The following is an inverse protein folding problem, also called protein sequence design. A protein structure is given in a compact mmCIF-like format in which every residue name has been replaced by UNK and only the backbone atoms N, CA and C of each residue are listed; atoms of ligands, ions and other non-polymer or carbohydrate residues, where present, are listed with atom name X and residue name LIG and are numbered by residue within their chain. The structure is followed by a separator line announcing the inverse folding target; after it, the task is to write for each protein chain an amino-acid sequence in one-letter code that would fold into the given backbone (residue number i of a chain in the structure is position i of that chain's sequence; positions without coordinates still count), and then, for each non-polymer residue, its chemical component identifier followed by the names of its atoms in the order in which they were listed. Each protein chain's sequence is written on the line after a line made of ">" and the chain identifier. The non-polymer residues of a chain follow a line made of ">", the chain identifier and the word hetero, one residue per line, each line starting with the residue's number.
data_IF_646864010341
#
_entry.id   IF_646864010341
#
_cell.length_a   1.000
_cell.length_b   1.000
_cell.length_c   1.000
_cell.angle_alpha   90.00
_cell.angle_beta   90.00
_cell.angle_gamma   90.00
#
_symmetry.space_group_name_H-M   'P 1'
#
loop_
_entity.id
_entity.type
_entity.pdbx_description
1 polymer ?
#
# COMPACT_ATOMS: atom_id res chain seq x y z
N UNK A 1 -5.93 0.37 -0.51
CA UNK A 1 -5.21 0.80 -2.30
C UNK A 1 -5.85 2.62 -2.40
N UNK A 2 -7.06 2.24 -2.87
CA UNK A 2 -7.24 3.78 -3.52
C UNK A 2 -7.10 4.90 -2.37
N UNK A 3 -7.76 4.72 -1.46
CA UNK A 3 -7.38 5.74 -0.10
C UNK A 3 -5.79 5.97 0.01
N UNK A 4 -4.93 5.09 0.09
CA UNK A 4 -3.67 5.03 0.63
C UNK A 4 -2.97 6.26 -0.67
N UNK A 5 -3.01 5.00 -2.15
CA UNK A 5 -2.10 5.78 -3.16
C UNK A 5 -2.70 6.97 -3.86
N UNK A 6 -4.01 7.37 -4.04
CA UNK A 6 -4.83 8.61 -4.28
C UNK A 6 -4.77 9.71 -2.98
N UNK A 7 -4.70 9.12 -1.99
CA UNK A 7 -4.83 10.22 -0.79
C UNK A 7 -2.96 10.74 -0.55
N UNK A 8 -2.05 9.97 -0.42
CA UNK A 8 -0.79 10.36 -0.72
C UNK A 8 -0.52 11.04 -1.41
N UNK A 9 -0.35 10.49 -2.79
CA UNK A 9 -0.27 11.44 -4.39
C UNK A 9 -1.24 12.99 -3.89
N UNK A 10 -2.54 12.97 -3.51
CA UNK A 10 -2.84 14.20 -3.75
C UNK A 10 -2.55 15.19 -2.09
N UNK A 11 -2.19 14.63 -1.23
CA UNK A 11 -1.41 15.27 0.01
C UNK A 11 0.01 15.89 -0.37
N UNK A 12 0.66 14.95 -1.38
CA UNK A 12 2.11 15.38 -1.77
C UNK A 12 2.19 16.14 -3.08
N UNK A 13 1.03 16.49 -3.55
CA UNK A 13 1.13 17.25 -5.16
C UNK A 13 1.53 18.34 -4.84
N UNK A 14 2.80 18.66 -3.93
CA UNK A 14 3.41 20.42 -3.58
C UNK A 14 4.31 20.01 -3.45
N UNK A 15 5.26 18.76 -3.52
CA UNK A 15 6.55 17.90 -2.99
C UNK A 15 7.12 17.23 -5.03
N UNK A 16 5.72 16.89 -5.51
CA UNK A 16 6.16 15.83 -6.53
C UNK A 16 5.00 15.32 -7.34
N UNK A 17 4.91 15.21 -8.55
CA UNK A 17 4.18 14.14 -9.28
C UNK A 17 4.70 12.54 -9.71
N UNK A 18 5.70 12.30 -9.17
CA UNK A 18 6.35 11.04 -9.77
C UNK A 18 6.32 9.57 -8.64
N UNK A 19 5.68 8.59 -9.52
CA UNK A 19 5.46 7.54 -8.69
C UNK A 19 5.82 6.06 -8.85
N UNK A 20 6.54 5.06 -8.40
CA UNK A 20 7.13 4.16 -8.97
C UNK A 20 6.39 2.89 -8.53
N UNK A 21 6.15 1.56 -9.33
CA UNK A 21 5.39 0.73 -8.51
C UNK A 21 5.89 -0.51 -9.92
N UNK A 22 5.20 -1.43 -9.54
CA UNK A 22 5.40 -3.11 -10.85
C UNK A 22 4.17 -3.11 -11.50
N UNK A 23 4.10 -4.20 -11.92
CA UNK A 23 3.47 -4.69 -12.95
C UNK A 23 2.65 -5.92 -12.64
N UNK A 24 3.46 -6.65 -10.91
CA UNK A 24 2.56 -7.63 -9.86
C UNK A 24 1.41 -7.08 -9.53
N UNK A 25 1.30 -5.45 -9.65
CA UNK A 25 -0.02 -5.13 -8.49
C UNK A 25 -0.99 -5.74 -8.90
N UNK A 26 -2.13 -5.56 -7.81
CA UNK A 26 -3.38 -6.21 -7.57
C UNK A 26 -4.22 -5.11 -8.84
N UNK A 27 -5.02 -5.06 -9.87
CA UNK A 27 -6.33 -4.20 -10.13
C UNK A 27 -6.29 -3.23 -9.39
N UNK A 28 -6.41 -3.27 -7.99
CA UNK A 28 -6.80 -2.18 -7.09
C UNK A 28 -5.51 -0.82 -7.08
N UNK A 29 -4.81 -1.47 -7.34
CA UNK A 29 -3.42 -0.78 -7.46
C UNK A 29 -3.81 -0.62 -8.50
N UNK A 30 -3.09 -0.89 -10.07
CA UNK A 30 -3.04 -0.77 -10.99
C UNK A 30 -4.06 0.77 -11.62
N UNK A 31 -5.43 0.30 -11.46
CA UNK A 31 -6.22 0.97 -11.66
C UNK A 31 -5.94 2.28 -10.73
N UNK A 32 -5.96 2.94 -9.77
CA UNK A 32 -5.77 3.64 -8.58
C UNK A 32 -4.36 4.36 -9.29
N UNK A 33 -3.22 3.65 -9.95
CA UNK A 33 -2.14 4.44 -10.73
C UNK A 33 -2.78 5.13 -11.94
N UNK A 34 -3.33 4.36 -12.63
CA UNK A 34 -4.43 4.75 -14.11
C UNK A 34 -4.90 5.99 -13.62
N UNK A 35 -5.61 5.80 -12.58
CA UNK A 35 -6.26 7.17 -12.39
C UNK A 35 -5.60 8.36 -11.86
N UNK A 36 -4.52 8.11 -11.48
CA UNK A 36 -3.70 9.55 -10.96
C UNK A 36 -2.65 9.57 -12.46
N UNK A 37 -2.58 8.66 -13.24
CA UNK A 37 -1.62 9.15 -14.51
C UNK A 37 -2.57 10.56 -15.40
N UNK A 38 -3.74 9.69 -15.28
CA UNK A 38 -4.67 10.73 -16.11
C UNK A 38 -4.73 12.25 -15.35
N UNK A 39 -4.43 12.02 -14.17
CA UNK A 39 -4.38 13.31 -13.46
C UNK A 39 -2.96 14.01 -13.80
N UNK A 40 -2.05 13.76 -14.85
CA UNK A 40 -0.48 14.14 -14.53
C UNK A 40 0.34 13.60 -13.68
N UNK A 41 0.09 12.36 -12.68
CA UNK A 41 0.99 12.35 -12.53
C UNK A 41 1.99 11.18 -13.09
N UNK A 42 3.29 10.94 -13.02
CA UNK A 42 3.89 10.45 -13.82
C UNK A 42 4.33 9.04 -13.10
N UNK A 43 4.17 7.68 -13.78
CA UNK A 43 4.34 6.44 -13.06
C UNK A 43 5.57 5.69 -14.05
N UNK A 44 6.02 5.63 -13.14
CA UNK A 44 7.31 4.34 -14.01
C UNK A 44 7.39 3.11 -13.04
N UNK A 45 7.11 1.85 -13.75
CA UNK A 45 7.52 0.25 -13.58
C UNK A 45 8.60 -0.31 -13.33
N UNK A 46 8.93 -0.96 -12.29
CA UNK A 46 10.04 -1.74 -11.94
C UNK A 46 9.86 -3.17 -13.06
N UNK A 47 11.24 -3.38 -13.41
CA UNK A 47 11.73 -4.97 -13.64
C UNK A 47 11.14 -5.67 -13.05
N UNK A 48 10.75 -6.58 -13.37
CA UNK A 48 10.74 -8.14 -12.43
C UNK A 48 11.66 -9.56 -13.09
N UNK A 49 12.51 -9.86 -11.86
CA UNK A 49 13.78 -10.51 -12.64
C UNK A 49 13.07 -11.71 -12.65
N UNK A 50 14.15 -13.24 -12.94
CA UNK A 50 13.51 -14.32 -13.35
C UNK A 50 13.03 -15.39 -12.28
N UNK A 51 13.41 -14.68 -11.11
CA UNK A 51 12.64 -15.10 -9.46
C UNK A 51 12.00 -14.40 -8.97
N UNK A 52 11.24 -13.45 -10.04
CA UNK A 52 9.77 -12.66 -9.38
C UNK A 52 9.83 -11.65 -8.67
N UNK A 53 10.80 -11.04 -7.96
CA UNK A 53 11.33 -10.21 -7.59
C UNK A 53 11.47 -8.56 -8.16
N UNK A 54 10.93 -7.20 -7.62
CA UNK A 54 11.73 -6.36 -8.12
C UNK A 54 13.05 -6.31 -8.78
N UNK A 55 13.21 -5.25 -9.44
CA UNK A 55 15.37 -5.02 -9.62
C UNK A 55 15.02 -3.74 -8.32
N UNK A 56 15.98 -4.05 -7.55
CA UNK A 56 16.20 -2.99 -6.39
C UNK A 56 17.51 -1.84 -7.26
N UNK A 57 18.20 -2.42 -7.76
CA UNK A 57 19.14 -1.20 -8.85
C UNK A 57 18.33 -0.68 -9.50
N UNK A 58 17.62 -1.11 -10.35
CA UNK A 58 16.62 -0.18 -10.99
C UNK A 58 15.83 0.80 -10.42
N UNK A 59 15.28 0.13 -9.02
CA UNK A 59 14.99 1.12 -8.17
C UNK A 59 15.26 2.42 -7.41
N UNK A 60 16.45 2.04 -7.11
CA UNK A 60 17.71 3.05 -6.94
C UNK A 60 17.86 4.27 -7.90
N UNK A 61 17.92 4.01 -9.18
CA UNK A 61 17.75 4.99 -10.63
C UNK A 61 16.64 5.17 -10.62
N UNK A 62 15.89 5.15 -10.70
CA UNK A 62 14.58 5.63 -10.80
C UNK A 62 14.12 6.58 -9.84
N UNK A 63 14.56 6.41 -8.32
CA UNK A 63 14.58 7.14 -7.11
C UNK A 63 14.66 8.57 -7.90
N UNK A 64 13.99 9.72 -7.34
CA UNK A 64 14.27 11.39 -7.69
C UNK A 64 13.49 12.32 -6.44
N UNK A 65 14.18 13.43 -6.16
CA UNK A 65 13.45 14.62 -5.37
C UNK A 65 12.21 14.63 -5.12
N UNK A 66 11.58 14.82 -6.54
CA UNK A 66 10.06 14.37 -6.84
C UNK A 66 9.31 13.22 -6.98
N UNK A 67 10.25 12.02 -6.81
CA UNK A 67 8.93 10.97 -6.15
C UNK A 67 8.93 10.65 -5.06
N UNK A 68 7.09 11.06 -4.58
CA UNK A 68 6.40 10.50 -3.81
C UNK A 68 5.85 9.55 -2.83
N UNK A 69 6.02 8.35 -3.96
CA UNK A 69 5.38 7.40 -3.72
C UNK A 69 5.65 6.25 -4.46
N UNK A 70 6.26 5.10 -4.03
CA UNK A 70 6.98 3.92 -3.93
C UNK A 70 5.13 2.78 -3.67
N UNK A 71 5.22 2.06 -4.15
CA UNK A 71 3.82 1.12 -4.36
C UNK A 71 3.99 -0.12 -4.70
N UNK A 72 3.66 -0.98 -3.79
CA UNK A 72 4.42 -2.85 -4.30
C UNK A 72 3.39 -3.56 -3.35
N UNK A 73 3.45 -4.73 -4.01
CA UNK A 73 2.90 -5.98 -3.36
C UNK A 73 3.57 -6.73 -2.42
N UNK A 74 3.52 -7.08 -1.55
CA UNK A 74 4.33 -7.66 -0.18
C UNK A 74 4.53 -9.05 -0.91
N UNK A 75 3.00 -9.59 -1.06
CA UNK A 75 3.23 -11.14 -1.97
C UNK A 75 2.62 -11.21 -2.68
N UNK A 76 3.05 -10.92 -4.16
CA UNK A 76 2.45 -11.51 -5.61
C UNK A 76 1.32 -12.10 -5.49
N UNK A 77 0.47 -11.94 -5.96
CA UNK A 77 -0.90 -12.63 -5.99
C UNK A 77 -0.52 -14.26 -7.02
N UNK A 78 -0.43 -14.19 -7.67
CA UNK A 78 -0.66 -15.26 -8.75
C UNK A 78 1.01 -15.93 -8.91
N UNK A 79 1.87 -15.48 -8.30
CA UNK A 79 3.38 -16.14 -8.43
C UNK A 79 3.57 -16.54 -6.69
N UNK A 80 3.34 -16.23 -5.87
CA UNK A 80 3.25 -16.15 -4.46
C UNK A 80 4.80 -15.35 -4.10
N UNK A 81 5.36 -14.60 -4.96
CA UNK A 81 6.67 -14.39 -4.39
C UNK A 81 6.83 -12.90 -3.20
N UNK A 82 7.62 -13.47 -2.60
CA UNK A 82 7.70 -12.44 -1.41
C UNK A 82 8.48 -11.44 -2.16
N UNK A 83 8.18 -10.21 -2.21
CA UNK A 83 8.76 -9.19 -2.48
C UNK A 83 10.12 -8.57 -1.44
N UNK A 84 11.22 -8.01 -1.41
CA UNK A 84 11.76 -7.23 -0.58
C UNK A 84 11.65 -6.06 -0.22
N UNK A 85 10.64 -6.05 0.55
CA UNK A 85 9.95 -4.83 1.36
C UNK A 85 10.81 -3.95 2.66
N UNK A 86 11.75 -4.67 3.28
CA UNK A 86 13.42 -4.50 3.22
C UNK A 86 13.70 -3.58 3.16
N UNK A 87 14.20 -3.93 2.10
CA UNK A 87 15.30 -3.48 1.29
C UNK A 87 14.43 -2.40 0.48
N UNK A 88 13.85 -2.28 -0.09
CA UNK A 88 12.99 -1.27 -0.82
C UNK A 88 12.88 0.17 0.54
N UNK A 89 12.28 -0.45 1.35
CA UNK A 89 12.12 0.50 2.28
C UNK A 89 13.33 1.22 2.67
N UNK A 90 14.74 0.52 2.84
CA UNK A 90 16.03 1.39 2.82
C UNK A 90 16.02 2.17 1.83
N UNK A 91 16.02 1.94 0.59
CA UNK A 91 16.04 2.90 -0.67
C UNK A 91 15.17 3.88 -0.21
N UNK A 92 14.03 3.89 -0.01
CA UNK A 92 12.95 4.90 0.02
C UNK A 92 13.69 5.95 1.52
N UNK A 93 13.87 5.38 2.14
CA UNK A 93 14.21 6.03 3.47
C UNK A 93 14.86 7.63 3.73
N UNK A 94 15.91 7.30 2.39
CA UNK A 94 16.61 9.10 2.16
C UNK A 94 15.69 9.83 1.33
N UNK A 95 14.72 9.53 0.70
CA UNK A 95 13.58 10.13 0.50
C UNK A 95 12.72 10.92 1.25
N UNK A 96 12.81 12.09 1.97
CA UNK A 96 11.89 12.35 3.07
C UNK A 96 10.67 13.19 2.69
N UNK A 97 10.32 13.16 1.25
CA UNK A 97 9.25 13.52 0.40
C UNK A 97 8.53 12.54 -0.08
N UNK A 98 9.06 11.15 -0.48
CA UNK A 98 8.45 10.03 -0.65
C UNK A 98 7.49 9.04 0.04
N UNK A 99 6.87 8.24 0.06
CA UNK A 99 5.73 7.14 0.78
C UNK A 99 6.30 6.18 0.69
N UNK A 100 6.41 5.02 1.05
CA UNK A 100 5.77 3.38 1.07
C UNK A 100 5.00 2.97 1.42
N UNK A 101 4.30 2.59 0.07
CA UNK A 101 2.61 1.80 0.07
C UNK A 101 3.19 0.59 0.01
N UNK A 102 2.67 -0.49 0.69
CA UNK A 102 2.44 -1.69 0.89
C UNK A 102 1.25 -2.41 0.41
N UNK A 103 0.88 -3.33 -0.25
CA UNK A 103 -0.36 -4.51 -0.37
C UNK A 103 0.13 -5.33 0.00
N UNK A 104 -0.09 -5.80 1.40
CA UNK A 104 -0.05 -7.27 2.23
C UNK A 104 -0.83 -7.72 1.89
N UNK A 105 -2.22 -7.62 1.44
CA UNK A 105 -2.85 -9.11 0.69
C UNK A 105 -3.23 -10.23 0.98
N UNK A 106 -1.73 -10.65 0.11
CA UNK A 106 -1.83 -11.92 0.37
C UNK A 106 -0.41 -12.56 1.35
N UNK A 107 -0.13 -11.30 1.81
CA UNK A 107 1.08 -11.51 3.04
C UNK A 107 0.66 -11.72 4.80
N UNK A 108 -0.62 -11.09 4.89
CA UNK A 108 -1.08 -11.02 6.20
C UNK A 108 -1.56 -12.34 6.46
N UNK A 109 -0.71 -12.76 7.73
CA UNK A 109 -1.78 -14.23 8.09
C UNK A 109 -0.87 -15.20 7.37
N UNK A 110 -0.06 -14.84 6.90
CA UNK A 110 1.06 -16.30 6.08
C UNK A 110 2.70 -16.11 5.77
N UNK A 111 3.06 -14.86 6.39
CA UNK A 111 4.28 -14.58 6.12
C UNK A 111 4.43 -13.78 7.49
N UNK A 112 5.97 -12.90 7.48
CA UNK A 112 6.36 -12.33 8.14
C UNK A 112 6.29 -10.94 7.59
N UNK A 113 5.52 -10.12 8.41
CA UNK A 113 5.44 -8.68 7.89
C UNK A 113 6.66 -7.88 8.21
N UNK A 114 7.27 -6.56 7.30
CA UNK A 114 8.09 -5.76 7.75
C UNK A 114 7.36 -4.38 7.74
N UNK A 115 7.73 -3.55 9.02
CA UNK A 115 6.64 -2.69 9.25
C UNK A 115 7.60 -1.22 8.93
N UNK A 116 8.92 -1.45 9.75
CA UNK A 116 9.96 -0.33 9.41
C UNK A 116 9.84 0.70 8.05
N UNK A 117 9.85 1.53 7.80
CA UNK A 117 9.91 2.15 6.80
C UNK A 117 8.87 2.20 6.09
N UNK A 118 7.80 1.36 6.54
CA UNK A 118 6.41 1.66 5.84
C UNK A 118 5.73 2.64 6.01
N UNK A 119 5.24 3.21 5.27
CA UNK A 119 4.16 4.44 5.49
C UNK A 119 2.50 3.94 5.80
N UNK A 120 1.97 3.26 4.41
CA UNK A 120 0.86 2.37 4.67
C UNK A 120 0.92 1.20 4.38
N UNK A 121 0.15 0.22 4.27
CA UNK A 121 -0.05 -0.68 4.21
C UNK A 121 -1.67 -1.05 4.05
N UNK A 122 -1.90 -1.82 3.13
CA UNK A 122 -3.56 -2.83 3.18
C UNK A 122 -3.48 -4.13 2.61
N UNK A 123 -4.81 -4.32 3.56
CA UNK A 123 -4.69 -5.89 3.54
C UNK A 123 -6.63 -6.11 3.69
N UNK A 124 -6.76 -7.20 3.16
CA UNK A 124 -8.46 -7.91 3.35
C UNK A 124 -8.48 -8.71 3.99
N UNK A 125 -9.77 -8.97 4.87
CA UNK A 125 -10.14 -9.86 5.50
C UNK A 125 -10.58 -11.54 5.19
N UNK A 126 -10.78 -11.16 4.02
CA UNK A 126 -11.16 -12.85 2.96
C UNK A 126 -10.09 -13.11 2.38
N UNK A 127 -9.01 -12.97 2.61
CA UNK A 127 -7.50 -13.65 2.72
C UNK A 127 -7.02 -14.10 3.64
N UNK A 128 -7.45 -14.41 4.62
CA UNK A 128 -6.78 -14.91 6.10
C UNK A 128 -8.40 -15.64 6.79
N UNK A 129 -9.12 -15.67 6.21
CA UNK A 129 -10.13 -16.78 6.42
C UNK A 129 -11.56 -15.82 7.44
N UNK A 130 -11.35 -14.47 6.94
CA UNK A 130 -12.03 -13.38 7.94
C UNK A 130 -13.07 -13.26 6.71
N UNK A 131 -14.38 -12.39 7.03
CA UNK A 131 -15.22 -11.95 6.30
C UNK A 131 -14.89 -11.20 5.17
N UNK A 132 -15.78 -11.57 4.10
CA UNK A 132 -15.86 -10.85 2.37
C UNK A 132 -16.40 -8.99 3.12
N UNK A 133 -15.90 -8.04 2.29
CA UNK A 133 -16.43 -6.74 2.19
C UNK A 133 -16.02 -6.18 3.80
N UNK A 134 -14.72 -6.46 3.98
CA UNK A 134 -14.13 -5.73 4.95
C UNK A 134 -12.43 -5.48 4.25
N UNK A 135 -12.26 -4.51 4.87
CA UNK A 135 -10.43 -4.45 4.46
C UNK A 135 -9.97 -3.52 5.27
N UNK A 136 -8.60 -3.12 5.75
CA UNK A 136 -7.97 -2.18 6.50
C UNK A 136 -6.60 -1.72 5.71
N UNK A 137 -6.40 -0.38 6.64
CA UNK A 137 -5.19 0.24 5.92
C UNK A 137 -4.84 0.68 7.26
N UNK A 138 -3.26 0.44 7.76
CA UNK A 138 -2.54 0.87 8.76
C UNK A 138 -1.89 2.13 7.69
N UNK A 139 -1.71 2.91 8.23
CA UNK A 139 -1.10 4.19 8.11
C UNK A 139 0.28 4.76 9.44
N UNK A 140 0.87 4.80 9.42
CA UNK A 140 2.26 5.35 10.12
C UNK A 140 1.73 6.99 10.63
N UNK A 141 1.65 6.78 11.94
CA UNK A 141 1.25 7.84 13.10
C UNK A 141 2.05 9.29 12.01
N UNK A 142 1.16 10.19 12.28
CA UNK A 142 1.44 11.53 11.37
C UNK A 142 1.45 11.53 9.72
N UNK A 143 1.52 10.49 9.09
CA UNK A 143 1.18 10.80 8.23
C UNK A 143 -0.02 11.53 7.58
N UNK A 144 0.19 12.38 6.69
CA UNK A 144 -1.16 13.37 6.24
C UNK A 144 -1.21 11.83 4.60
N UNK A 145 -2.92 11.93 4.57
CA UNK A 145 -3.26 11.30 3.63
C UNK A 145 -4.93 12.21 3.17
N UNK A 146 -4.86 12.42 1.75
CA UNK A 146 -6.06 13.65 1.47
C UNK A 146 -7.28 12.35 1.42
N UNK A 147 -8.41 12.64 2.35
CA UNK A 147 -9.73 11.57 2.09
C UNK A 147 -10.21 11.59 0.91
N UNK A 148 -10.61 10.11 0.45
CA UNK A 148 -11.17 9.90 -0.73
C UNK A 148 -12.72 9.96 -1.39
N UNK A 149 -13.08 10.18 0.58
CA UNK A 149 -14.58 9.79 0.59
C UNK A 149 -15.43 11.03 1.14
N UNK A 150 -16.24 11.87 1.27
CA UNK A 150 -16.22 13.22 1.65
C UNK A 150 -17.13 12.75 2.52
N UNK A 151 -17.67 13.16 3.05
CA UNK A 151 -18.97 13.08 4.43
C UNK A 151 -18.78 13.47 6.03
N UNK A 152 -19.61 13.07 6.84
CA UNK A 152 -19.18 13.47 8.49
C UNK A 152 -18.19 12.61 8.76
N UNK A 153 -17.12 13.35 9.57
CA UNK A 153 -16.13 12.73 10.49
C UNK A 153 -16.69 11.56 11.59
N UNK A 154 -17.18 10.57 11.54
CA UNK A 154 -17.09 9.87 12.95
C UNK A 154 -16.35 8.90 13.66
N UNK A 155 -15.53 8.76 12.89
CA UNK A 155 -14.54 7.35 13.88
C UNK A 155 -13.03 7.89 13.20
N UNK A 156 -13.30 8.49 11.95
CA UNK A 156 -12.55 8.72 11.61
C UNK A 156 -12.18 9.62 10.14
N UNK A 157 -11.42 10.85 10.12
CA UNK A 157 -11.17 12.06 9.33
C UNK A 157 -11.01 11.31 7.76
N UNK A 158 -10.37 9.97 7.91
CA UNK A 158 -9.34 9.60 6.73
C UNK A 158 -10.78 8.89 5.33
N UNK A 159 -11.85 8.38 6.14
CA UNK A 159 -12.98 7.45 5.58
C UNK A 159 -13.92 8.21 6.14
N UNK A 160 -15.26 8.78 5.78
CA UNK A 160 -16.71 9.00 5.85
C UNK A 160 -17.01 7.30 5.93
N UNK A 161 -18.56 7.77 6.69
CA UNK A 161 -19.56 6.50 6.16
C UNK A 161 -19.63 5.87 7.82
N UNK A 162 -20.62 5.24 8.48
CA UNK A 162 -20.86 4.85 9.26
C UNK A 162 -20.01 3.55 9.25
N UNK A 163 -19.18 3.24 10.11
CA UNK A 163 -18.35 1.54 10.29
C UNK A 163 -19.28 0.27 10.79
N UNK A 164 -19.08 -0.27 9.90
CA UNK A 164 -19.50 -1.96 10.33
C UNK A 164 -19.09 -2.54 11.23
N UNK A 165 -19.80 -2.87 12.30
CA UNK A 165 -18.98 -2.63 14.16
C UNK A 165 -18.92 -4.19 13.79
N UNK A 166 -19.91 -5.06 13.02
CA UNK A 166 -19.84 -6.65 13.29
C UNK A 166 -18.78 -7.30 11.85
N UNK A 167 -18.17 -6.68 11.09
CA UNK A 167 -17.45 -6.53 10.19
C UNK A 167 -16.15 -6.71 10.99
N UNK A 168 -16.04 -5.56 11.61
CA UNK A 168 -14.71 -4.99 11.88
C UNK A 168 -14.27 -5.75 13.56
N UNK A 169 -15.24 -6.53 14.16
CA UNK A 169 -14.95 -6.94 15.31
C UNK A 169 -15.10 -8.56 14.42
N UNK A 170 -15.18 -9.00 13.38
CA UNK A 170 -14.80 -10.48 13.02
C UNK A 170 -13.36 -10.28 12.13
N UNK A 171 -13.08 -9.09 11.69
CA UNK A 171 -11.69 -9.12 11.06
C UNK A 171 -10.68 -9.00 12.21
N UNK A 172 -11.10 -8.63 13.53
CA UNK A 172 -10.21 -8.49 14.01
C UNK A 172 -9.89 -9.78 15.03
N UNK A 173 -10.88 -10.54 14.93
CA UNK A 173 -10.60 -11.65 15.56
C UNK A 173 -9.90 -12.87 14.83
N UNK A 174 -10.34 -12.55 13.64
CA UNK A 174 -9.28 -13.45 12.27
C UNK A 174 -8.16 -13.14 12.09
N UNK A 175 -8.05 -11.78 12.18
CA UNK A 175 -6.51 -11.50 11.97
C UNK A 175 -5.92 -11.69 13.84
N UNK A 176 -6.27 -11.45 14.66
CA UNK A 176 -5.56 -12.26 15.55
C UNK A 176 -5.01 -13.96 15.78
N UNK A 177 -6.24 -14.83 15.07
CA UNK A 177 -6.02 -16.24 14.65
C UNK A 177 -4.82 -16.61 13.80
N UNK A 178 -4.98 -15.88 12.55
CA UNK A 178 -3.98 -15.54 11.59
C UNK A 178 -2.33 -14.88 12.52
N UNK A 179 -2.20 -13.94 13.00
CA UNK A 179 -1.43 -13.74 13.50
C UNK A 179 -0.60 -14.77 14.56
N UNK A 180 -1.60 -15.35 15.47
CA UNK A 180 -1.07 -16.05 16.46
C UNK A 180 -0.66 -17.86 15.62
N UNK A 181 -1.11 -18.06 14.67
CA UNK A 181 -0.94 -19.46 13.62
C UNK A 181 0.73 -19.08 13.00
N UNK A 182 1.25 -18.32 12.94
CA UNK A 182 2.71 -17.97 12.52
C UNK A 182 3.82 -18.29 13.21
#
# INVERSE_FOLDING_TARGET
>A
NNLALKGIAHASRHIGKHIISTQLEHSSVGASLSALQQQGYEIDLLDIGRDGRVDLDQLRELMRDDTILVAVCAVDSELGTIQPIREIAGIVKPYPGCRLHVDATQAVGKTDLWLDGVDTMSFTAHKFYGPNGIGALYKRRGLVIEPQISGGASTTIYRSGTPTLGLAVSLDAALTKALAGQ
#
